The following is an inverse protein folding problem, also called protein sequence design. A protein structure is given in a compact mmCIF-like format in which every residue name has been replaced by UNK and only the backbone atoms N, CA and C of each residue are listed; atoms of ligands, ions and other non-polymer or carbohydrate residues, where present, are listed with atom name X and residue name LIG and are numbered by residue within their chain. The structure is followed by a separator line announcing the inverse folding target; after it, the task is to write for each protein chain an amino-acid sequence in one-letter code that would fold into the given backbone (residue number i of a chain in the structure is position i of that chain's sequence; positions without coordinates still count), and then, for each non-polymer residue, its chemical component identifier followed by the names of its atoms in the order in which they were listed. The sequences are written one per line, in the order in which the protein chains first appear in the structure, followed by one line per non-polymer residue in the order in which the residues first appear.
data_IF_660334534288
#
_entry.id   IF_660334534288
#
_cell.length_a   1.000
_cell.length_b   1.000
_cell.length_c   1.000
_cell.angle_alpha   90.00
_cell.angle_beta   90.00
_cell.angle_gamma   90.00
#
_symmetry.space_group_name_H-M   'P 1'
#
loop_
_entity.id
_entity.type
_entity.pdbx_description
1 polymer ?
#
# COMPACT_ATOMS: atom_id res chain seq x y z
N UNK A 1 17.85 4.71 9.55
CA UNK A 1 17.27 3.92 10.85
C UNK A 1 17.90 3.54 11.54
N UNK A 2 17.02 3.61 12.92
CA UNK A 2 17.70 3.65 14.82
C UNK A 2 16.29 2.52 15.29
N UNK A 3 16.54 1.51 15.74
CA UNK A 3 15.40 1.13 16.75
C UNK A 3 15.80 0.63 18.25
N UNK A 4 14.83 1.25 18.85
CA UNK A 4 14.53 1.34 20.64
C UNK A 4 13.88 0.05 20.94
N UNK A 5 14.09 -0.88 21.42
CA UNK A 5 13.35 -1.98 21.93
C UNK A 5 12.81 -2.34 20.49
N UNK A 6 11.61 -2.66 20.88
CA UNK A 6 10.60 -2.82 19.35
C UNK A 6 10.22 -1.55 19.02
N UNK A 7 10.58 -0.40 18.91
CA UNK A 7 10.58 0.64 17.89
C UNK A 7 11.31 0.58 17.07
N UNK A 8 11.18 1.20 15.67
CA UNK A 8 11.76 1.25 14.68
C UNK A 8 11.92 2.58 14.25
N UNK A 9 12.59 3.40 13.98
CA UNK A 9 12.72 4.80 13.78
C UNK A 9 13.54 4.94 12.24
N UNK A 10 13.05 5.72 11.19
CA UNK A 10 13.38 5.56 9.62
C UNK A 10 13.64 7.03 9.40
N UNK A 11 14.45 7.94 8.91
CA UNK A 11 14.38 8.68 8.23
C UNK A 11 15.08 8.45 6.53
N UNK A 12 14.22 9.46 5.80
CA UNK A 12 15.05 9.45 4.46
C UNK A 12 14.81 10.62 3.83
N UNK A 13 15.50 10.59 2.95
CA UNK A 13 15.49 11.71 1.78
C UNK A 13 15.58 10.98 0.33
N UNK A 14 14.94 11.58 -0.12
CA UNK A 14 15.19 11.35 -2.08
C UNK A 14 15.24 12.62 -2.84
N UNK A 15 16.47 12.59 -3.13
CA UNK A 15 16.78 13.57 -4.02
C UNK A 15 16.78 13.13 -5.46
N UNK A 16 16.13 14.04 -6.63
CA UNK A 16 16.01 14.15 -7.77
C UNK A 16 16.34 12.85 -8.53
N UNK A 17 15.49 11.82 -8.02
CA UNK A 17 15.44 10.49 -9.04
C UNK A 17 14.54 9.86 -8.94
N UNK A 18 13.72 9.35 -9.97
CA UNK A 18 12.48 9.00 -10.30
C UNK A 18 12.38 7.33 -10.16
N UNK A 19 12.35 7.14 -8.68
CA UNK A 19 12.14 5.69 -7.96
C UNK A 19 10.76 4.93 -9.13
N UNK A 20 11.69 3.80 -9.60
CA UNK A 20 11.24 2.39 -9.92
C UNK A 20 10.14 1.84 -9.22
N UNK A 21 9.88 2.14 -8.00
CA UNK A 21 10.00 0.90 -7.03
C UNK A 21 8.70 1.68 -6.59
N UNK A 22 7.41 1.94 -6.45
CA UNK A 22 6.55 2.31 -5.59
C UNK A 22 6.47 1.76 -4.10
N UNK A 23 6.20 2.35 -3.14
CA UNK A 23 6.00 1.90 -1.72
C UNK A 23 6.06 2.96 -1.13
N UNK A 24 4.75 3.65 -0.68
CA UNK A 24 4.03 4.80 -0.24
C UNK A 24 4.59 6.30 -1.20
N UNK A 25 3.24 5.89 -1.87
CA UNK A 25 3.14 7.42 -3.20
C UNK A 25 3.57 7.44 -4.11
N UNK A 26 2.70 6.92 -5.14
CA UNK A 26 3.05 6.79 -6.85
C UNK A 26 3.92 8.68 -6.91
N UNK A 27 5.38 8.90 -7.31
CA UNK A 27 5.99 9.68 -7.79
C UNK A 27 6.22 9.85 -9.49
N UNK A 28 5.04 10.00 -10.37
CA UNK A 28 5.08 10.31 -11.27
C UNK A 28 6.06 11.19 -12.05
N UNK A 29 7.33 10.82 -12.41
CA UNK A 29 7.57 11.12 -13.55
C UNK A 29 8.32 12.92 -13.65
N UNK A 30 8.61 13.33 -12.55
CA UNK A 30 9.26 14.90 -12.29
C UNK A 30 10.28 14.85 -11.41
N UNK A 31 10.61 15.63 -11.34
CA UNK A 31 12.23 16.02 -10.11
C UNK A 31 11.66 16.38 -8.94
N UNK A 32 11.47 15.35 -8.21
CA UNK A 32 11.30 15.20 -6.94
C UNK A 32 11.96 15.22 -5.85
N UNK A 33 12.35 16.32 -5.04
CA UNK A 33 12.73 15.70 -3.78
C UNK A 33 11.95 15.44 -2.80
N UNK A 34 11.86 14.62 -1.85
CA UNK A 34 11.45 14.59 -0.85
C UNK A 34 11.95 14.05 0.71
N UNK A 35 11.34 14.34 1.89
CA UNK A 35 11.84 13.78 3.29
C UNK A 35 10.77 13.13 3.81
N UNK A 36 11.30 12.02 4.79
CA UNK A 36 9.46 11.84 5.61
C UNK A 36 10.85 10.73 6.73
N UNK A 37 9.49 10.33 7.23
CA UNK A 37 10.08 9.96 8.63
C UNK A 37 8.86 8.27 8.86
N UNK A 38 9.62 7.23 8.71
CA UNK A 38 8.85 5.96 9.57
C UNK A 38 8.82 5.54 10.98
N UNK A 39 7.66 5.54 11.96
CA UNK A 39 8.07 5.03 13.05
C UNK A 39 6.84 3.54 13.24
N UNK A 40 7.68 2.21 13.52
CA UNK A 40 7.75 1.25 13.28
C UNK A 40 7.42 0.79 15.09
N UNK A 41 6.65 0.70 15.87
CA UNK A 41 6.18 -0.59 17.34
C UNK A 41 5.65 -1.34 16.92
N UNK A 42 5.47 -2.14 18.40
CA UNK A 42 4.83 -3.11 18.27
C UNK A 42 3.80 -2.49 19.74
N UNK A 43 2.93 -2.99 20.09
CA UNK A 43 2.14 -2.37 21.54
C UNK A 43 0.71 -3.78 21.46
N UNK A 44 1.89 -4.48 22.63
CA UNK A 44 1.16 -6.10 22.64
C UNK A 44 1.02 -6.70 21.50
N UNK A 45 0.00 -7.24 20.98
CA UNK A 45 0.10 -8.16 19.85
C UNK A 45 -0.48 -7.50 18.63
N UNK A 46 -0.52 -5.88 18.52
CA UNK A 46 -0.61 -5.04 17.22
C UNK A 46 0.57 -4.35 17.03
N UNK A 47 1.33 -4.87 15.71
CA UNK A 47 1.74 -3.55 14.95
C UNK A 47 1.39 -2.25 14.59
N UNK A 48 2.37 -1.23 14.84
CA UNK A 48 1.53 0.20 14.66
C UNK A 48 2.58 1.27 13.34
N UNK A 49 2.03 1.12 12.71
CA UNK A 49 3.23 1.85 11.49
C UNK A 49 2.29 3.32 11.56
N UNK A 50 3.51 4.50 11.64
CA UNK A 50 2.99 5.95 11.48
C UNK A 50 4.19 6.10 10.55
N UNK A 51 3.45 7.12 9.22
CA UNK A 51 4.67 7.52 8.19
C UNK A 51 4.21 8.57 8.33
N UNK A 52 5.05 9.62 8.02
CA UNK A 52 4.89 11.10 7.41
C UNK A 52 5.75 11.24 6.10
N UNK A 53 5.43 12.01 4.86
CA UNK A 53 6.86 12.33 3.81
C UNK A 53 6.24 14.04 3.25
N UNK A 54 7.15 14.29 3.10
CA UNK A 54 6.65 15.80 2.33
C UNK A 54 7.66 15.31 1.02
N UNK A 55 7.19 16.37 0.20
CA UNK A 55 7.33 15.96 -1.31
C UNK A 55 7.31 17.50 -1.78
N UNK A 56 8.28 17.85 -2.96
CA UNK A 56 8.44 19.30 -3.23
C UNK A 56 8.88 19.43 -4.76
N UNK A 57 7.76 19.62 -5.16
CA UNK A 57 7.58 19.37 -7.09
C UNK A 57 7.75 20.96 -7.35
N UNK A 58 8.66 21.50 -8.86
CA UNK A 58 8.26 22.57 -8.94
C UNK A 58 7.51 23.64 -8.97
N UNK A 59 5.93 22.94 -8.90
CA UNK A 59 4.42 23.69 -8.87
C UNK A 59 3.84 23.70 -7.39
N UNK A 60 3.89 22.20 -6.85
CA UNK A 60 3.55 22.55 -5.48
C UNK A 60 4.54 21.54 -4.52
N UNK A 61 3.82 21.53 -3.02
CA UNK A 61 4.51 20.97 -2.23
C UNK A 61 3.47 19.76 -1.85
N UNK A 62 3.72 18.80 -1.73
CA UNK A 62 2.60 17.73 -1.53
C UNK A 62 3.30 16.90 0.33
N UNK A 63 1.97 16.39 1.06
CA UNK A 63 2.34 15.71 2.32
C UNK A 63 1.70 14.80 2.70
N UNK A 64 2.23 14.03 2.80
CA UNK A 64 1.41 12.44 3.39
C UNK A 64 1.58 11.78 4.48
N UNK A 65 0.38 11.69 5.13
CA UNK A 65 0.61 11.30 6.65
C UNK A 65 -0.01 9.59 6.58
N UNK A 66 0.41 8.65 7.02
CA UNK A 66 -0.43 7.84 7.38
C UNK A 66 0.04 6.55 8.09
N UNK A 67 -1.00 5.71 8.79
CA UNK A 67 -1.13 4.80 10.15
C UNK A 67 -1.65 3.79 9.23
N UNK A 68 -0.52 2.49 9.84
CA UNK A 68 -1.38 1.31 9.17
C UNK A 68 -0.79 0.24 10.61
N UNK A 69 -1.91 -0.78 10.90
CA UNK A 69 -2.21 -1.21 12.06
C UNK A 69 -1.88 -2.86 11.53
N UNK A 70 -1.49 -3.32 12.04
CA UNK A 70 -1.27 -4.91 11.81
C UNK A 70 -1.73 -5.87 13.16
N UNK A 71 -2.17 -6.76 13.09
CA UNK A 71 -2.99 -8.09 14.26
C UNK A 71 -3.19 -9.17 13.47
N UNK A 72 -2.42 -10.04 14.52
CA UNK A 72 -2.43 -11.83 14.00
C UNK A 72 -3.80 -12.26 14.99
N UNK A 73 -4.70 -12.53 13.98
CA UNK A 73 -6.14 -13.10 14.67
C UNK A 73 -6.40 -14.33 13.55
N UNK A 74 -7.03 -15.37 14.26
CA UNK A 74 -7.61 -16.59 13.48
C UNK A 74 -6.98 -16.82 12.48
N UNK A 75 -5.38 -17.21 13.05
CA UNK A 75 -4.50 -17.67 12.04
C UNK A 75 -4.20 -17.15 10.74
N UNK A 76 -4.12 -15.39 10.68
CA UNK A 76 -4.13 -14.99 9.68
C UNK A 76 -3.45 -13.45 10.39
N UNK A 77 -3.18 -12.77 9.05
CA UNK A 77 -2.91 -10.98 9.82
C UNK A 77 -4.25 -10.16 9.34
N UNK A 78 -4.61 -9.50 10.05
CA UNK A 78 -5.96 -8.59 9.70
C UNK A 78 -4.62 -7.11 9.57
N UNK A 79 -4.79 -6.20 8.79
CA UNK A 79 -4.39 -5.03 7.83
C UNK A 79 -5.65 -4.00 8.03
N UNK A 80 -5.06 -3.18 8.45
CA UNK A 80 -6.02 -1.48 8.67
C UNK A 80 -4.71 -0.93 8.27
N UNK A 81 -5.08 0.43 7.30
CA UNK A 81 -4.16 1.33 7.02
C UNK A 81 -5.04 2.36 6.56
N UNK A 82 -4.49 3.77 7.36
CA UNK A 82 -5.74 5.20 6.39
C UNK A 82 -4.04 6.26 6.27
N UNK A 83 -4.31 6.84 4.94
CA UNK A 83 -3.47 7.62 4.95
C UNK A 83 -4.00 9.09 4.16
N UNK A 84 -3.57 10.01 4.40
CA UNK A 84 -4.29 11.16 3.95
C UNK A 84 -3.08 12.24 3.75
N UNK A 85 -3.17 12.59 2.38
CA UNK A 85 -2.54 13.45 1.18
C UNK A 85 -2.86 14.94 0.90
N UNK A 86 -2.44 16.02 1.29
CA UNK A 86 -2.33 17.19 1.03
C UNK A 86 -1.92 17.82 0.12
N UNK A 87 -2.27 18.77 -0.68
CA UNK A 87 -1.17 19.36 -2.00
C UNK A 87 -1.93 19.53 -2.94
N UNK A 88 -1.00 18.85 -4.56
CA UNK A 88 -1.78 18.70 -5.85
C UNK A 88 -2.95 17.76 -5.51
N UNK A 89 -2.60 16.48 -4.70
CA UNK A 89 -3.38 15.39 -5.07
C UNK A 89 -4.00 15.40 -3.28
N UNK A 90 -4.89 16.14 -3.05
CA UNK A 90 -5.57 16.43 -1.95
C UNK A 90 -6.76 15.28 -1.91
N UNK A 91 -6.28 14.08 -0.73
CA UNK A 91 -7.60 13.61 -0.71
C UNK A 91 -7.11 12.50 0.66
N UNK A 92 -7.45 11.46 0.76
CA UNK A 92 -7.49 10.25 1.59
C UNK A 92 -7.66 8.92 1.11
N UNK A 93 -7.26 8.10 1.27
CA UNK A 93 -7.11 6.23 1.56
C UNK A 93 -7.44 5.50 2.75
N UNK A 94 -8.46 4.82 2.38
CA UNK A 94 -8.43 3.56 3.57
C UNK A 94 -8.50 2.14 3.28
N UNK A 95 -7.43 1.63 3.94
CA UNK A 95 -7.77 0.29 3.51
C UNK A 95 -7.72 -1.15 4.76
N UNK A 96 -8.37 -2.45 4.42
CA UNK A 96 -8.51 -3.23 4.83
C UNK A 96 -7.99 -4.22 4.21
N UNK A 97 -7.37 -5.04 4.86
CA UNK A 97 -6.77 -7.19 4.44
C UNK A 97 -6.83 -7.89 5.37
N UNK A 98 -6.73 -9.13 5.25
CA UNK A 98 -6.55 -9.98 6.04
C UNK A 98 -6.07 -11.11 4.96
N UNK A 99 -4.58 -11.69 5.28
CA UNK A 99 -4.05 -12.79 5.28
C UNK A 99 -3.66 -14.29 5.96
N UNK A 100 -3.73 -14.91 5.38
CA UNK A 100 -3.99 -16.43 6.06
C UNK A 100 -3.37 -17.48 5.43
N UNK A 101 -2.85 -18.48 6.60
CA UNK A 101 -2.09 -19.76 5.47
C UNK A 101 -2.99 -20.49 5.95
N UNK A 102 -3.45 -21.50 4.48
CA UNK A 102 -4.34 -22.44 4.78
C UNK A 102 -3.26 -23.93 4.13
N UNK A 103 -3.03 -24.87 5.02
CA UNK A 103 -1.91 -25.83 4.64
C UNK A 103 -0.35 -25.15 4.30
N UNK A 104 -0.50 -25.23 2.87
CA UNK A 104 0.42 -24.40 2.16
C UNK A 104 0.17 -23.26 1.24
N UNK A 105 -1.21 -23.33 1.34
CA UNK A 105 -1.50 -22.04 0.26
C UNK A 105 -1.93 -20.32 1.06
N UNK A 106 -1.53 -19.24 0.51
CA UNK A 106 -1.73 -18.35 1.09
C UNK A 106 -2.95 -17.55 0.82
N UNK A 107 -3.89 -16.98 1.43
CA UNK A 107 -4.83 -16.64 1.08
C UNK A 107 -5.03 -15.09 1.17
N UNK A 108 -5.48 -14.06 0.37
CA UNK A 108 -5.60 -12.83 0.69
C UNK A 108 -6.99 -12.27 0.25
N UNK A 109 -7.57 -11.07 0.92
CA UNK A 109 -8.51 -10.53 0.70
C UNK A 109 -8.17 -9.17 1.20
N UNK A 110 -8.76 -8.70 0.29
CA UNK A 110 -8.21 -6.82 0.49
C UNK A 110 -9.42 -5.94 0.01
N UNK A 111 -9.83 -4.57 0.95
CA UNK A 111 -10.72 -3.79 0.48
C UNK A 111 -10.14 -2.39 0.55
N UNK A 112 -9.95 -1.79 -0.16
CA UNK A 112 -9.67 -0.36 -0.17
C UNK A 112 -10.58 1.09 -0.87
N UNK A 113 -10.74 2.24 -0.05
CA UNK A 113 -11.08 3.29 -0.73
C UNK A 113 -9.91 4.50 -0.84
N UNK A 114 -10.41 5.08 -2.17
CA UNK A 114 -9.44 6.63 -1.99
C UNK A 114 -10.48 7.63 -2.65
N UNK A 115 -10.61 9.05 -2.03
CA UNK A 115 -11.12 9.63 -1.90
C UNK A 115 -9.90 11.29 -2.29
N UNK A 116 -9.92 11.30 -3.49
CA UNK A 116 -8.75 12.13 -3.93
C UNK A 116 -10.05 13.39 -4.73
N UNK A 117 -9.49 14.64 -4.37
CA UNK A 117 -10.18 15.93 -5.17
C UNK A 117 -10.50 16.24 -6.52
N UNK A 118 -9.70 15.18 -7.18
CA UNK A 118 -9.81 14.68 -8.58
C UNK A 118 -10.87 13.30 -9.08
N UNK A 119 -10.64 12.38 -8.25
CA UNK A 119 -11.78 11.27 -8.27
C UNK A 119 -11.66 10.32 -7.20
N UNK A 120 -12.48 9.62 -7.03
CA UNK A 120 -12.90 8.99 -6.01
C UNK A 120 -12.84 7.24 -6.21
N UNK A 121 -12.31 6.24 -5.92
CA UNK A 121 -12.26 4.83 -6.09
C UNK A 121 -12.28 4.10 -4.90
N UNK A 122 -13.46 2.47 -5.52
CA UNK A 122 -13.03 1.32 -3.91
C UNK A 122 -12.27 0.24 -5.25
N UNK A 123 -11.85 -0.50 -4.40
CA UNK A 123 -11.28 -1.93 -4.74
C UNK A 123 -11.08 -2.98 -4.29
N UNK A 124 -11.13 -4.47 -4.37
CA UNK A 124 -11.28 -5.36 -3.89
C UNK A 124 -10.51 -6.16 -4.70
N UNK A 125 -9.75 -7.26 -3.75
CA UNK A 125 -8.61 -7.61 -4.36
C UNK A 125 -8.56 -8.91 -3.12
N UNK A 126 -8.66 -10.20 -4.19
CA UNK A 126 -8.31 -11.49 -3.96
C UNK A 126 -7.56 -12.33 -4.59
N UNK A 127 -6.56 -12.49 -3.31
CA UNK A 127 -5.26 -13.66 -4.32
C UNK A 127 -5.13 -15.07 -3.35
N UNK A 128 -5.12 -15.84 -4.02
CA UNK A 128 -4.02 -16.98 -3.41
C UNK A 128 -2.45 -17.50 -4.21
N UNK A 129 -1.83 -17.70 -3.24
CA UNK A 129 -0.92 -18.44 -3.86
C UNK A 129 0.04 -19.58 -3.03
N UNK A 130 0.34 -20.66 -4.12
CA UNK A 130 0.71 -21.97 -3.54
C UNK A 130 2.03 -22.17 -3.80
N UNK A 131 2.96 -22.69 -2.74
CA UNK A 131 4.29 -23.06 -3.42
C UNK A 131 4.72 -24.33 -3.32
N UNK A 132 5.19 -24.82 -4.73
CA UNK A 132 5.29 -25.74 -4.90
C UNK A 132 6.70 -26.67 -4.83
N UNK A 133 7.63 -25.79 -4.06
CA UNK A 133 8.78 -26.28 -3.12
C UNK A 133 9.84 -25.69 -4.49
N UNK A 134 10.99 -26.17 -4.13
CA UNK A 134 12.43 -25.96 -5.25
C UNK A 134 12.13 -24.16 -5.54
N UNK A 135 11.63 -23.38 -4.97
CA UNK A 135 11.79 -21.33 -4.76
C UNK A 135 11.01 -21.52 -5.79
N UNK A 136 10.06 -22.43 -6.47
CA UNK A 136 8.23 -22.36 -7.42
C UNK A 136 7.28 -21.84 -6.63
N UNK A 137 6.80 -20.92 -6.95
CA UNK A 137 5.09 -20.87 -6.51
C UNK A 137 4.23 -20.81 -7.45
N UNK A 138 3.03 -20.61 -7.59
CA UNK A 138 1.81 -20.58 -8.51
C UNK A 138 1.12 -19.54 -8.03
N UNK A 139 0.30 -18.54 -8.63
CA UNK A 139 -0.57 -17.73 -7.59
C UNK A 139 -1.44 -17.56 -8.89
N UNK A 140 -3.05 -17.08 -7.75
CA UNK A 140 -4.22 -16.36 -9.07
C UNK A 140 -4.38 -15.03 -8.45
N UNK A 141 -4.60 -14.05 -8.64
CA UNK A 141 -5.50 -12.52 -8.30
C UNK A 141 -6.40 -12.17 -9.11
N UNK A 142 -7.63 -11.78 -8.35
CA UNK A 142 -8.70 -11.56 -8.93
C UNK A 142 -8.28 -9.75 -8.02
N UNK A 143 -8.57 -8.77 -8.91
CA UNK A 143 -8.86 -7.40 -8.63
C UNK A 143 -9.81 -6.73 -8.97
N UNK A 144 -11.01 -5.86 -8.54
CA UNK A 144 -12.05 -4.98 -8.74
C UNK A 144 -12.15 -4.26 -8.37
N UNK A 145 -12.05 -2.78 -9.39
CA UNK A 145 -12.06 -1.49 -8.76
C UNK A 145 -12.88 -0.69 -9.51
N UNK A 146 -13.82 -0.15 -8.76
CA UNK A 146 -15.01 0.62 -9.61
C UNK A 146 -14.70 2.06 -9.10
N UNK A 147 -14.70 3.33 -9.44
CA UNK A 147 -14.53 4.82 -9.32
C UNK A 147 -14.76 5.53 -10.69
N UNK A 148 -14.89 7.34 -9.93
CA UNK A 148 -14.64 8.11 -10.73
C UNK A 148 -13.42 8.64 -10.89
N UNK A 149 -12.77 8.62 -12.21
CA UNK A 149 -11.42 9.00 -12.68
C UNK A 149 -11.50 11.41 -12.92
N UNK A 150 -12.68 11.34 -12.28
CA UNK A 150 -12.89 13.27 -12.75
C UNK A 150 -12.47 13.65 -14.14
N UNK A 151 -12.22 13.12 -14.74
CA UNK A 151 -12.70 13.73 -16.10
C UNK A 151 -13.58 12.97 -17.04
N UNK A 152 -14.00 11.54 -16.68
CA UNK A 152 -15.05 10.64 -17.66
C UNK A 152 -16.22 10.78 -16.69
N UNK A 153 -17.77 11.29 -17.30
CA UNK A 153 -19.13 11.07 -16.74
C UNK A 153 -19.19 9.56 -16.39
N UNK A 154 -18.59 8.77 -16.47
CA UNK A 154 -18.61 7.16 -16.69
C UNK A 154 -18.19 6.84 -15.82
N UNK A 155 -18.40 6.20 -14.23
CA UNK A 155 -17.79 5.19 -13.59
C UNK A 155 -17.27 3.75 -14.18
N UNK A 156 -16.02 3.82 -14.16
CA UNK A 156 -15.68 2.66 -15.03
C UNK A 156 -15.47 1.37 -13.95
N UNK A 157 -16.12 0.60 -14.06
CA UNK A 157 -15.91 -0.74 -13.32
C UNK A 157 -14.87 -1.71 -13.99
N UNK A 158 -13.86 -1.95 -13.88
CA UNK A 158 -13.03 -2.61 -14.17
C UNK A 158 -12.74 -4.14 -13.57
N UNK A 159 -12.54 -5.14 -13.60
CA UNK A 159 -12.10 -6.57 -12.93
C UNK A 159 -11.03 -6.92 -13.91
N UNK A 160 -10.06 -7.31 -13.12
CA UNK A 160 -8.98 -8.30 -14.05
C UNK A 160 -8.64 -9.79 -13.25
N UNK A 161 -8.23 -10.34 -13.56
CA UNK A 161 -7.98 -11.43 -13.29
C UNK A 161 -6.25 -11.92 -13.67
N UNK A 162 -5.55 -12.33 -12.78
CA UNK A 162 -3.98 -12.45 -13.07
C UNK A 162 -3.84 -14.26 -12.91
N UNK A 163 -3.00 -14.82 -13.10
CA UNK A 163 -3.08 -16.27 -12.86
C UNK A 163 -1.16 -16.75 -14.15
N UNK A 164 -0.11 -17.25 -12.62
CA UNK A 164 1.06 -16.78 -12.94
C UNK A 164 2.01 -17.68 -11.90
N UNK A 165 3.17 -17.99 -12.22
CA UNK A 165 3.90 -18.94 -11.31
C UNK A 165 5.36 -17.92 -11.32
N UNK A 166 5.82 -17.80 -10.01
CA UNK A 166 7.26 -17.00 -9.56
C UNK A 166 8.52 -18.15 -9.30
N UNK A 167 9.73 -17.74 -9.50
CA UNK A 167 10.75 -18.67 -9.53
C UNK A 167 11.40 -17.96 -8.74
N UNK A 168 12.04 -18.25 -7.79
CA UNK A 168 13.15 -17.56 -6.90
C UNK A 168 14.48 -18.68 -6.41
N UNK A 169 15.59 -17.71 -7.12
CA UNK A 169 16.52 -18.77 -6.72
C UNK A 169 17.45 -18.31 -6.08
#
# INVERSE_FOLDING_TARGET
TTTFGTATVGLYYVADSVPTNKALGDIDGATQTGTGAKFTTTVGDVGVTLGYATYEDSSADDEETGIALTYAAMGGTLSVGYENSTGTNDGNQAGVSYAMTLDSATVSIGFSSADMTASSSTQTDVAVSYPLGGGVSVFAEMRSVSGDTGTDTASTANSTMAIGSSITF
#
